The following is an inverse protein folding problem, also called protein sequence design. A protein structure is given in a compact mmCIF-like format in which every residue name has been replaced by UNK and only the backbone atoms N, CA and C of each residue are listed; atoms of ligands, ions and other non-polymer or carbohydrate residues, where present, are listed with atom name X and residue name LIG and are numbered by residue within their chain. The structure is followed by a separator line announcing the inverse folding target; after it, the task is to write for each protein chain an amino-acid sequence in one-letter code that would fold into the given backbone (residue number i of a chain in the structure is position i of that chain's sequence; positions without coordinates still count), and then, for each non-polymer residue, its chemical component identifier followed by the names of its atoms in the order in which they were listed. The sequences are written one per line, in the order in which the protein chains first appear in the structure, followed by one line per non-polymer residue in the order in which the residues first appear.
data_IF_949958739069
#
_entry.id   IF_949958739069
#
_cell.length_a   1.000
_cell.length_b   1.000
_cell.length_c   1.000
_cell.angle_alpha   90.00
_cell.angle_beta   90.00
_cell.angle_gamma   90.00
#
_symmetry.space_group_name_H-M   'P 1'
#
loop_
_entity.id
_entity.type
_entity.pdbx_description
1 polymer ?
#
# COMPACT_ATOMS: atom_id res chain seq x y z
N UNK A 1 13.33 24.28 -23.24
CA UNK A 1 12.98 23.07 -22.37
C UNK A 1 12.55 23.67 -20.75
N UNK A 2 10.74 23.16 -21.39
CA UNK A 2 9.86 24.02 -20.34
C UNK A 2 9.99 23.00 -18.97
N UNK A 3 10.40 23.71 -17.98
CA UNK A 3 9.89 22.99 -16.42
C UNK A 3 9.02 22.31 -16.10
N UNK A 4 7.49 22.46 -16.65
CA UNK A 4 6.56 21.29 -16.57
C UNK A 4 6.39 20.36 -16.79
N UNK A 5 7.63 19.81 -18.19
CA UNK A 5 7.58 18.02 -18.99
C UNK A 5 8.68 17.80 -17.38
N UNK A 6 9.44 18.13 -16.56
CA UNK A 6 10.36 17.46 -15.88
C UNK A 6 9.81 16.68 -14.26
N UNK A 7 8.63 17.55 -14.45
CA UNK A 7 7.79 17.09 -13.09
C UNK A 7 6.93 15.95 -13.24
N UNK A 8 6.07 16.07 -14.54
CA UNK A 8 5.77 15.74 -15.05
C UNK A 8 6.65 13.57 -15.52
N UNK A 9 7.63 13.84 -15.66
CA UNK A 9 8.51 12.82 -16.09
C UNK A 9 8.78 11.88 -15.30
N UNK A 10 8.63 12.70 -13.43
CA UNK A 10 9.26 12.40 -12.41
C UNK A 10 7.65 11.50 -11.90
N UNK A 11 6.65 12.09 -11.90
CA UNK A 11 5.47 11.20 -11.43
C UNK A 11 5.35 10.20 -11.72
N UNK A 12 5.72 9.99 -13.72
CA UNK A 12 5.49 9.34 -13.98
C UNK A 12 6.28 7.65 -13.47
N UNK A 13 7.86 8.05 -13.56
CA UNK A 13 8.18 7.04 -13.18
C UNK A 13 8.51 6.72 -11.72
N UNK A 14 8.30 7.64 -10.53
CA UNK A 14 7.61 6.84 -9.35
C UNK A 14 6.38 6.28 -9.62
N UNK A 15 5.58 6.60 -9.52
CA UNK A 15 4.17 5.84 -10.03
C UNK A 15 4.42 4.63 -10.63
N UNK A 16 5.42 3.94 -11.73
CA UNK A 16 5.52 3.09 -12.48
C UNK A 16 6.23 1.94 -11.36
N UNK A 17 7.25 2.76 -10.66
CA UNK A 17 7.90 1.90 -9.56
C UNK A 17 7.02 1.58 -8.84
N UNK A 18 6.50 2.43 -8.22
CA UNK A 18 5.52 1.68 -7.19
C UNK A 18 4.26 0.88 -7.51
N UNK A 19 3.51 0.93 -9.22
CA UNK A 19 3.20 0.35 -9.43
C UNK A 19 3.69 -1.69 -9.70
N UNK A 20 4.71 -1.45 -9.59
CA UNK A 20 5.78 -2.98 -10.13
C UNK A 20 5.86 -3.48 -8.60
N UNK A 21 6.20 -2.40 -7.65
CA UNK A 21 6.02 -2.78 -5.83
C UNK A 21 4.59 -3.20 -5.68
N UNK A 22 3.61 -2.66 -5.82
CA UNK A 22 2.40 -3.35 -5.84
C UNK A 22 1.59 -4.64 -5.88
N UNK A 23 2.47 -4.56 -7.70
CA UNK A 23 2.07 -6.34 -8.33
C UNK A 23 2.97 -7.16 -7.62
N UNK A 24 4.49 -6.69 -7.10
CA UNK A 24 5.08 -7.94 -7.04
C UNK A 24 4.79 -8.36 -5.10
N UNK A 25 4.22 -6.94 -4.50
CA UNK A 25 3.39 -7.66 -2.95
C UNK A 25 2.20 -8.24 -3.30
N UNK A 26 1.32 -7.79 -4.14
CA UNK A 26 0.16 -8.36 -4.33
C UNK A 26 0.55 -10.40 -4.89
N UNK A 27 1.29 -10.17 -6.14
CA UNK A 27 2.15 -11.65 -6.24
C UNK A 27 2.45 -12.63 -5.30
N UNK A 28 3.00 -12.15 -4.51
CA UNK A 28 3.86 -12.42 -3.43
C UNK A 28 2.97 -13.23 -2.54
N UNK A 29 1.37 -11.77 -1.97
CA UNK A 29 0.43 -12.13 -1.31
C UNK A 29 -0.21 -13.69 -1.91
N UNK A 30 -0.27 -14.25 -3.35
CA UNK A 30 -0.50 -14.88 -3.98
C UNK A 30 -0.15 -16.58 -3.76
N UNK A 31 1.14 -16.00 -4.27
CA UNK A 31 1.73 -16.66 -3.76
C UNK A 31 2.48 -17.64 -2.64
N UNK A 32 2.27 -17.13 -1.72
CA UNK A 32 1.85 -17.56 -0.13
C UNK A 32 0.95 -18.25 0.36
N UNK A 33 -0.54 -17.90 -0.56
CA UNK A 33 -1.61 -18.35 -0.35
C UNK A 33 -1.78 -19.76 -1.33
N UNK A 34 -0.99 -19.92 -1.99
CA UNK A 34 -0.83 -21.29 -2.64
C UNK A 34 -0.30 -22.59 -2.13
N UNK A 35 0.77 -21.57 -1.49
CA UNK A 35 1.75 -22.63 -0.63
C UNK A 35 0.89 -22.80 0.83
N UNK A 36 -0.01 -22.42 0.89
CA UNK A 36 -0.87 -22.32 2.50
C UNK A 36 -1.38 -24.12 2.31
N UNK A 37 -1.66 -24.63 1.38
CA UNK A 37 -1.82 -26.15 1.61
C UNK A 37 -0.52 -26.91 2.24
N UNK A 38 0.66 -26.29 2.75
CA UNK A 38 2.12 -26.95 3.19
C UNK A 38 2.37 -26.56 3.98
N UNK A 39 2.22 -25.41 4.68
CA UNK A 39 3.00 -24.34 5.78
C UNK A 39 2.13 -23.59 6.54
N UNK A 40 1.92 -24.38 7.79
CA UNK A 40 0.70 -22.75 8.56
C UNK A 40 1.72 -21.96 9.15
N UNK A 41 1.12 -21.09 8.04
CA UNK A 41 1.38 -19.79 7.95
C UNK A 41 1.05 -19.06 9.34
N UNK A 42 -0.80 -19.34 9.27
CA UNK A 42 -1.17 -18.21 10.11
C UNK A 42 -1.03 -18.64 11.17
N UNK A 43 -0.70 -19.47 11.95
CA UNK A 43 0.04 -19.79 13.52
C UNK A 43 1.32 -18.82 13.99
N UNK A 44 1.94 -18.83 12.29
CA UNK A 44 3.57 -17.86 13.16
C UNK A 44 2.99 -16.11 12.58
N UNK A 45 1.80 -15.86 11.93
CA UNK A 45 0.94 -14.84 11.79
C UNK A 45 0.13 -13.96 13.00
N UNK A 46 -0.11 -14.83 14.13
CA UNK A 46 -0.84 -14.61 15.39
C UNK A 46 -2.16 -14.32 14.66
N UNK A 47 -2.73 -15.48 13.79
CA UNK A 47 -4.12 -14.80 13.15
C UNK A 47 -4.95 -15.36 13.78
N UNK A 48 -5.63 -15.90 15.03
CA UNK A 48 -6.41 -16.66 15.33
C UNK A 48 -7.66 -15.36 15.34
N UNK A 49 -7.69 -14.37 15.72
CA UNK A 49 -8.53 -13.49 16.21
C UNK A 49 -8.84 -12.24 15.26
N UNK A 50 -8.24 -12.07 13.90
CA UNK A 50 -8.80 -11.54 12.68
C UNK A 50 -9.32 -12.21 11.97
N UNK A 51 -11.07 -11.84 11.77
CA UNK A 51 -12.00 -11.68 10.91
C UNK A 51 -11.72 -11.70 9.34
N UNK A 52 -10.73 -11.38 9.02
CA UNK A 52 -9.97 -11.08 7.82
C UNK A 52 -8.45 -11.65 8.05
N UNK A 53 -8.17 -12.46 7.29
CA UNK A 53 -6.76 -13.35 7.58
C UNK A 53 -5.69 -12.87 7.13
N UNK A 54 -4.23 -12.34 7.44
CA UNK A 54 -3.03 -11.50 7.27
C UNK A 54 -2.91 -11.72 5.97
N UNK A 55 -2.86 -12.96 4.81
CA UNK A 55 -2.46 -12.89 3.79
C UNK A 55 -3.49 -12.41 3.01
N UNK A 56 -4.79 -12.28 3.35
CA UNK A 56 -5.95 -11.47 2.48
C UNK A 56 -5.46 -9.88 2.75
N UNK A 57 -5.47 -9.42 4.07
CA UNK A 57 -4.84 -8.01 3.75
C UNK A 57 -3.87 -7.78 3.03
N UNK A 58 -2.78 -8.12 3.28
CA UNK A 58 -1.92 -8.36 2.28
C UNK A 58 -2.18 -8.07 0.83
N UNK A 59 -2.93 -9.13 0.38
CA UNK A 59 -3.04 -9.37 -0.81
C UNK A 59 -4.13 -7.65 -1.20
N UNK A 60 -4.95 -7.16 -0.49
CA UNK A 60 -5.94 -6.29 -0.87
C UNK A 60 -5.04 -4.91 -0.80
N UNK A 61 -4.11 -4.86 0.12
CA UNK A 61 -2.95 -3.64 0.16
C UNK A 61 -2.00 -3.54 -0.79
N UNK A 62 -1.85 -4.67 -1.44
CA UNK A 62 -1.09 -5.05 -2.40
C UNK A 62 -2.21 -4.25 -4.08
N UNK A 63 -3.26 -4.36 -4.01
CA UNK A 63 -4.13 -4.25 -5.15
C UNK A 63 -4.63 -2.81 -5.28
N UNK A 64 -4.36 -2.18 -3.68
CA UNK A 64 -4.70 -0.90 -3.65
C UNK A 64 -4.00 0.25 -4.18
N UNK A 65 -2.48 -0.49 -3.88
CA UNK A 65 -1.18 0.46 -4.58
C UNK A 65 -1.16 0.23 -5.25
N UNK A 66 -1.41 -0.75 -6.19
CA UNK A 66 -1.42 -0.94 -7.84
C UNK A 66 -2.11 -0.13 -8.38
N UNK A 67 -3.64 -0.03 -8.19
CA UNK A 67 -4.59 0.58 -8.20
C UNK A 67 -4.45 2.11 -8.22
N UNK A 68 -3.97 2.86 -7.12
CA UNK A 68 -3.55 4.09 -7.12
C UNK A 68 -2.36 4.39 -7.69
N UNK A 69 -1.35 3.45 -8.41
CA UNK A 69 0.02 4.08 -8.66
C UNK A 69 -0.24 3.98 -10.63
N UNK A 70 -1.78 3.13 -10.95
CA UNK A 70 -2.20 2.93 -12.63
C UNK A 70 -3.05 4.35 -12.76
N UNK A 71 -3.62 4.81 -11.55
CA UNK A 71 -4.46 6.05 -11.65
C UNK A 71 -3.31 7.06 -11.88
N UNK A 72 -2.31 7.00 -10.82
CA UNK A 72 -1.35 8.10 -11.02
C UNK A 72 -0.30 8.27 -12.47
N UNK A 73 -0.21 6.73 -12.91
CA UNK A 73 0.46 7.66 -14.52
C UNK A 73 -0.82 7.66 -15.35
N UNK A 74 -1.82 7.33 -15.51
CA UNK A 74 -3.14 8.06 -16.30
C UNK A 74 -3.27 9.53 -15.70
N UNK A 75 -3.64 9.61 -14.91
CA UNK A 75 -3.18 11.57 -14.66
C UNK A 75 -1.94 11.92 -15.57
N UNK A 76 -0.52 11.29 -14.82
CA UNK A 76 0.19 12.55 -15.79
C UNK A 76 0.06 12.12 -17.20
N UNK A 77 -0.68 11.44 -17.72
CA UNK A 77 -0.62 11.65 -19.48
C UNK A 77 -1.70 12.53 -19.90
N UNK A 78 -2.95 12.96 -19.18
CA UNK A 78 -4.24 13.65 -19.34
C UNK A 78 -3.55 15.10 -19.17
N UNK A 79 -2.85 15.39 -18.11
CA UNK A 79 -2.30 16.78 -17.87
C UNK A 79 -3.36 17.50 -17.71
N UNK A 80 -4.39 17.40 -17.05
CA UNK A 80 -5.80 18.20 -16.34
C UNK A 80 -5.31 18.43 -15.36
N UNK A 81 -4.59 19.71 -14.95
CA UNK A 81 -4.72 20.39 -13.92
C UNK A 81 -5.56 20.14 -12.55
N UNK A 82 -6.94 20.06 -12.72
CA UNK A 82 -7.71 19.12 -11.88
C UNK A 82 -7.91 18.17 -11.21
N UNK A 83 -7.37 16.78 -12.45
CA UNK A 83 -7.15 15.83 -11.98
C UNK A 83 -5.73 15.07 -11.18
N UNK A 84 -4.41 16.25 -11.20
CA UNK A 84 -3.92 16.04 -10.88
C UNK A 84 -3.66 16.95 -9.43
N UNK A 85 -4.38 17.72 -9.55
CA UNK A 85 -4.82 18.75 -7.86
C UNK A 85 -5.66 17.31 -7.32
N UNK A 86 -6.85 16.20 -7.75
CA UNK A 86 -7.76 15.41 -7.18
C UNK A 86 -6.66 14.04 -6.32
N UNK A 87 -5.69 14.30 -7.83
CA UNK A 87 -4.76 12.68 -7.43
C UNK A 87 -3.76 12.90 -5.90
N UNK A 88 -3.67 14.34 -5.69
CA UNK A 88 -2.55 14.85 -4.92
C UNK A 88 -3.32 14.80 -2.99
N UNK A 89 -4.21 15.30 -3.66
CA UNK A 89 -5.30 15.26 -2.06
C UNK A 89 -5.57 13.69 -1.59
N UNK A 90 -5.66 13.17 -2.69
CA UNK A 90 -6.20 11.67 -2.08
C UNK A 90 -4.87 11.13 -1.83
N UNK A 91 -4.08 10.90 -2.21
CA UNK A 91 -2.71 10.51 -1.70
C UNK A 91 -2.12 11.16 -0.35
N UNK A 92 -2.18 12.80 -0.20
CA UNK A 92 -2.24 13.02 1.13
C UNK A 92 -2.84 12.91 2.34
N UNK A 93 -4.60 12.42 1.65
CA UNK A 93 -5.17 11.46 3.03
C UNK A 93 -4.94 10.41 3.48
N UNK A 94 -4.00 9.81 2.31
CA UNK A 94 -3.71 8.01 2.04
C UNK A 94 -2.60 8.42 3.32
N UNK A 95 -1.67 9.15 2.96
CA UNK A 95 -0.10 9.37 3.79
C UNK A 95 -0.61 10.16 5.51
N UNK A 96 -1.86 10.75 5.69
CA UNK A 96 -1.87 11.30 6.87
C UNK A 96 -2.57 9.82 7.36
N UNK A 97 -3.91 9.25 7.04
CA UNK A 97 -3.86 8.01 7.63
C UNK A 97 -3.01 6.76 7.93
N UNK A 98 -2.16 6.95 7.03
CA UNK A 98 -0.99 5.66 7.05
C UNK A 98 -0.03 6.14 8.50
N UNK A 99 -0.17 7.43 8.37
CA UNK A 99 0.76 7.77 9.73
C UNK A 99 0.29 7.78 11.19
N UNK A 100 -1.54 8.03 11.09
CA UNK A 100 -1.91 7.54 12.46
C UNK A 100 -2.43 6.22 12.94
N UNK A 101 -2.01 5.27 11.61
CA UNK A 101 -2.54 4.12 12.02
C UNK A 101 -0.91 3.41 12.42
N UNK A 102 0.24 4.06 11.73
CA UNK A 102 1.29 3.31 12.45
C UNK A 102 1.55 4.43 13.84
N UNK A 103 1.18 5.25 14.20
CA UNK A 103 1.31 5.75 15.51
C UNK A 103 0.52 5.03 16.40
N UNK A 104 -0.83 4.59 15.84
CA UNK A 104 -1.94 4.27 17.10
C UNK A 104 -1.40 2.44 17.30
N UNK A 105 -0.71 2.03 16.35
CA UNK A 105 -0.03 0.79 16.19
C UNK A 105 1.08 0.77 17.06
N UNK A 106 2.18 1.55 17.22
CA UNK A 106 3.28 1.71 17.91
C UNK A 106 2.75 1.99 19.62
N UNK A 107 1.54 2.82 19.94
CA UNK A 107 0.67 2.96 21.28
C UNK A 107 0.52 1.57 21.79
N UNK A 108 -0.16 1.30 20.83
CA UNK A 108 -0.91 -0.51 21.30
C UNK A 108 -0.01 -1.51 21.40
N UNK A 109 1.23 -1.82 21.15
CA UNK A 109 2.32 -2.22 21.15
C UNK A 109 3.01 -1.74 22.05
N UNK A 110 3.30 -0.60 22.98
CA UNK A 110 4.11 -0.10 23.75
C UNK A 110 2.68 -0.98 24.95
N UNK A 111 1.62 -0.36 24.98
CA UNK A 111 0.77 -0.92 25.71
C UNK A 111 0.52 -2.55 25.89
N UNK A 112 1.10 -3.36 25.20
CA UNK A 112 0.74 -5.09 25.58
C UNK A 112 1.97 -5.23 26.10
N UNK A 113 3.44 -4.42 26.01
CA UNK A 113 4.45 -5.07 26.53
C UNK A 113 4.55 -4.50 27.84
N UNK A 114 4.13 -3.65 28.28
CA UNK A 114 3.50 -3.18 29.52
C UNK A 114 2.65 -4.21 30.69
N UNK A 115 2.19 -5.15 30.07
CA UNK A 115 1.17 -6.18 30.60
C UNK A 115 1.98 -7.53 30.79
N UNK A 116 2.96 -7.84 29.88
CA UNK A 116 3.48 -9.06 30.31
C UNK A 116 4.69 -8.88 31.01
N UNK A 117 4.96 -7.54 31.36
CA UNK A 117 6.30 -7.80 32.47
C UNK A 117 5.42 -7.41 33.74
#
# INVERSE_FOLDING_TARGET
MTRGGVCTSYLRASNALVAVIGLAVTGLAVFLRVDKDKVDIESYLGADKLKIGPLWSLFMIGCVIWLMALMGLCVARLEKGCMLYAYSVVQLLLGLLLVALGVSCIFFLGYQQDIYE
#
